data_IF_702711196027
#
_entry.id   IF_702711196027
#
_cell.length_a   1.000
_cell.length_b   1.000
_cell.length_c   1.000
_cell.angle_alpha   90.00
_cell.angle_beta   90.00
_cell.angle_gamma   90.00
#
_symmetry.space_group_name_H-M   'P 1'
#
loop_
_entity.id
_entity.type
_entity.pdbx_description
1 polymer ?
#
# COMPACT_ATOMS: atom_id res chain seq x y z
N UNK A 1 -57.28 -42.91 -6.87
CA UNK A 1 -57.66 -41.44 -7.22
C UNK A 1 -58.36 -40.52 -6.64
N UNK A 2 -58.84 -38.83 -7.40
CA UNK A 2 -58.70 -37.96 -6.42
C UNK A 2 -57.61 -37.08 -6.58
N UNK A 3 -57.53 -36.07 -6.84
CA UNK A 3 -58.08 -34.61 -7.84
C UNK A 3 -58.67 -34.07 -6.51
N UNK A 4 -58.17 -32.98 -6.44
CA UNK A 4 -57.47 -31.24 -6.82
C UNK A 4 -56.78 -30.43 -5.95
N UNK A 5 -55.59 -29.59 -6.32
CA UNK A 5 -55.58 -28.70 -7.01
C UNK A 5 -56.09 -27.19 -6.82
N UNK A 6 -55.22 -26.12 -6.55
CA UNK A 6 -55.11 -24.77 -6.29
C UNK A 6 -56.09 -23.98 -5.04
N UNK A 7 -55.44 -23.15 -4.35
CA UNK A 7 -55.43 -22.21 -3.83
C UNK A 7 -54.62 -21.16 -3.78
N UNK A 8 -54.58 -19.75 -4.79
CA UNK A 8 -52.97 -19.06 -4.77
C UNK A 8 -53.58 -17.78 -3.87
N UNK A 9 -52.27 -17.00 -3.71
CA UNK A 9 -52.75 -15.11 -2.49
C UNK A 9 -52.18 -15.46 -1.49
N UNK A 10 -51.27 -14.92 -1.11
CA UNK A 10 -51.21 -13.55 -0.26
C UNK A 10 -49.73 -13.42 0.01
N UNK A 11 -49.55 -12.11 -0.90
CA UNK A 11 -48.22 -11.56 -1.89
C UNK A 11 -48.71 -10.25 -0.87
N UNK A 12 -47.77 -9.95 0.94
CA UNK A 12 -47.78 -8.64 1.54
C UNK A 12 -46.54 -8.65 2.48
N UNK A 13 -45.39 -8.29 1.81
CA UNK A 13 -45.23 -6.82 2.33
C UNK A 13 -44.99 -6.90 3.86
N UNK A 14 -43.62 -6.87 4.33
CA UNK A 14 -43.03 -6.07 5.44
C UNK A 14 -41.81 -5.28 4.87
N UNK A 15 -41.80 -4.15 4.34
CA UNK A 15 -40.93 -3.41 4.18
C UNK A 15 -40.57 -2.49 5.29
N UNK A 16 -39.81 -2.59 5.98
CA UNK A 16 -39.26 -2.60 7.77
C UNK A 16 -37.95 -1.52 7.46
N UNK A 17 -37.99 -0.43 7.11
CA UNK A 17 -37.08 0.85 7.80
C UNK A 17 -35.69 0.69 8.36
N UNK A 18 -34.75 1.64 7.06
CA UNK A 18 -33.55 2.21 7.60
C UNK A 18 -33.50 3.28 7.12
N UNK A 19 -33.87 4.86 7.13
CA UNK A 19 -33.86 5.61 7.87
C UNK A 19 -32.79 6.81 7.37
N UNK A 20 -33.91 7.50 7.26
CA UNK A 20 -33.27 8.77 6.65
C UNK A 20 -32.18 9.92 7.83
N UNK A 21 -31.55 10.78 7.37
CA UNK A 21 -30.44 11.99 8.10
C UNK A 21 -29.97 12.60 7.30
N UNK A 22 -30.84 14.13 7.31
CA UNK A 22 -30.68 14.93 6.51
C UNK A 22 -29.81 14.85 5.22
N UNK A 23 -28.51 16.16 4.78
CA UNK A 23 -27.97 16.65 4.93
C UNK A 23 -28.26 17.65 4.53
N UNK A 24 -27.83 19.06 5.12
CA UNK A 24 -27.82 20.13 4.66
C UNK A 24 -26.95 20.75 3.25
N UNK A 25 -27.76 20.78 2.14
CA UNK A 25 -26.59 21.99 1.45
C UNK A 25 -27.80 22.89 0.95
N UNK A 26 -27.36 23.83 1.61
CA UNK A 26 -27.83 25.20 1.42
C UNK A 26 -27.56 26.24 0.05
N UNK A 27 -28.05 27.00 -0.65
CA UNK A 27 -27.47 27.26 -1.91
C UNK A 27 -26.24 28.51 -1.87
N UNK A 28 -26.18 28.41 -3.41
CA UNK A 28 -25.54 30.02 -3.92
C UNK A 28 -24.40 30.66 -3.09
N UNK A 29 -23.47 30.76 -3.83
CA UNK A 29 -23.05 32.09 -4.90
C UNK A 29 -22.06 31.95 -6.03
N UNK A 30 -22.78 32.44 -7.00
CA UNK A 30 -22.53 32.98 -8.45
C UNK A 30 -20.98 33.68 -8.55
N UNK A 31 -20.28 33.27 -9.13
CA UNK A 31 -19.35 33.59 -9.95
C UNK A 31 -19.31 35.42 -9.92
N UNK A 32 -18.13 35.52 -8.58
CA UNK A 32 -17.86 37.14 -8.56
C UNK A 32 -15.73 37.30 -8.75
N UNK A 33 -16.07 38.25 -9.84
CA UNK A 33 -14.50 38.76 -10.28
C UNK A 33 -14.03 39.68 -9.40
N UNK A 34 -13.16 39.38 -8.96
CA UNK A 34 -12.27 40.12 -8.38
C UNK A 34 -10.97 40.06 -8.61
N UNK A 35 -10.07 40.95 -9.89
CA UNK A 35 -8.57 41.12 -9.99
C UNK A 35 -8.15 42.03 -9.25
N UNK A 36 -6.64 41.30 -8.22
CA UNK A 36 -5.91 42.21 -7.05
C UNK A 36 -4.44 41.45 -7.97
N UNK A 37 -3.33 42.46 -7.77
CA UNK A 37 -2.62 42.17 -8.54
C UNK A 37 -1.63 42.04 -7.07
N UNK A 38 -0.50 40.83 -7.21
CA UNK A 38 0.87 40.72 -6.22
C UNK A 38 1.60 39.48 -6.36
N UNK A 39 2.78 39.63 -6.59
CA UNK A 39 3.36 38.65 -6.51
C UNK A 39 3.62 37.44 -4.79
N UNK A 40 3.48 36.44 -6.14
CA UNK A 40 4.13 35.08 -5.27
C UNK A 40 3.99 33.91 -6.00
N UNK A 41 5.17 33.12 -5.66
CA UNK A 41 4.82 31.32 -6.97
C UNK A 41 4.01 30.40 -5.54
N UNK A 42 2.63 30.76 -6.08
CA UNK A 42 1.74 29.52 -5.68
C UNK A 42 2.27 28.44 -5.69
N UNK A 43 2.67 27.43 -4.69
CA UNK A 43 3.09 26.13 -4.54
C UNK A 43 2.28 25.13 -5.64
N UNK A 44 2.26 24.97 -6.43
CA UNK A 44 0.78 24.20 -7.57
C UNK A 44 0.81 22.85 -6.19
N UNK A 45 -0.40 22.86 -6.28
CA UNK A 45 -0.62 21.11 -5.56
C UNK A 45 -0.74 20.24 -6.33
N UNK A 46 0.25 19.44 -6.79
CA UNK A 46 0.35 17.73 -7.44
C UNK A 46 -0.48 17.01 -6.78
N UNK A 47 -1.71 16.84 -5.81
CA UNK A 47 -2.86 15.71 -5.24
C UNK A 47 -4.00 15.81 -6.47
N UNK A 48 -3.49 14.81 -7.56
CA UNK A 48 -4.22 13.58 -8.08
C UNK A 48 -4.14 13.40 -9.16
N UNK A 49 -2.75 12.18 -9.00
CA UNK A 49 -3.27 11.21 -10.43
C UNK A 49 -4.10 10.19 -10.06
N UNK A 50 -5.39 10.35 -10.49
CA UNK A 50 -6.36 9.48 -10.59
C UNK A 50 -6.00 7.75 -11.50
N UNK A 51 -5.15 7.56 -10.90
CA UNK A 51 -4.45 6.22 -11.52
C UNK A 51 -4.35 4.78 -10.60
N UNK A 52 -5.16 3.72 -10.83
CA UNK A 52 -5.47 3.01 -9.51
C UNK A 52 -4.37 2.06 -9.67
N UNK A 53 -3.10 2.53 -8.94
CA UNK A 53 -2.24 1.59 -7.43
C UNK A 53 -2.39 2.47 -6.31
N UNK A 54 -1.30 1.64 -5.72
CA UNK A 54 -1.26 2.13 -4.39
C UNK A 54 -0.65 3.62 -4.13
N UNK A 55 -1.91 4.32 -3.14
CA UNK A 55 -1.59 5.87 -3.02
C UNK A 55 -0.27 5.62 -1.71
N UNK A 56 0.71 6.77 -1.97
CA UNK A 56 1.98 6.52 -1.21
C UNK A 56 2.48 7.81 -1.04
N UNK A 57 2.35 8.37 0.31
CA UNK A 57 2.28 9.19 0.43
C UNK A 57 2.87 10.06 2.02
N UNK A 58 4.00 9.53 2.33
CA UNK A 58 4.43 9.38 3.37
C UNK A 58 6.06 8.65 4.10
N UNK A 59 7.21 7.96 4.49
CA UNK A 59 7.86 7.35 4.83
C UNK A 59 8.46 8.20 6.56
N UNK A 60 8.49 6.97 6.63
CA UNK A 60 8.96 6.44 8.40
C UNK A 60 9.72 5.86 8.43
N UNK A 61 11.27 6.48 8.53
CA UNK A 61 12.70 5.98 8.36
C UNK A 61 13.19 5.36 10.17
N UNK A 62 11.95 4.82 10.86
CA UNK A 62 11.76 4.40 12.03
C UNK A 62 12.09 2.87 11.81
N UNK A 63 12.65 1.96 12.58
CA UNK A 63 12.88 0.89 11.97
C UNK A 63 11.69 -0.18 12.85
N UNK A 64 10.39 -0.17 11.95
CA UNK A 64 9.01 -0.94 12.59
C UNK A 64 9.17 -2.17 12.91
N UNK A 65 10.17 -3.06 12.47
CA UNK A 65 10.41 -4.71 13.14
C UNK A 65 11.09 -4.41 14.41
N UNK A 66 11.20 -3.06 15.24
CA UNK A 66 11.57 -2.83 16.74
C UNK A 66 9.98 -2.84 17.16
N UNK A 67 9.51 -1.26 16.64
CA UNK A 67 8.65 -1.03 17.24
C UNK A 67 6.75 -1.51 17.53
N UNK A 68 6.81 -2.66 16.54
CA UNK A 68 5.57 -3.25 16.70
C UNK A 68 5.48 -4.62 17.99
N UNK A 69 6.76 -4.75 18.39
CA UNK A 69 7.13 -5.76 19.84
C UNK A 69 7.56 -5.00 20.82
N UNK A 70 7.22 -3.51 20.98
CA UNK A 70 7.60 -2.55 21.51
C UNK A 70 6.56 -1.31 22.33
N UNK A 71 5.63 -1.89 21.75
CA UNK A 71 4.30 -0.85 22.49
C UNK A 71 3.04 -0.70 23.75
N UNK A 72 3.57 -1.35 24.79
CA UNK A 72 3.26 -0.73 26.01
C UNK A 72 3.90 0.35 26.52
N UNK A 73 3.52 1.42 26.67
CA UNK A 73 4.52 2.72 27.27
C UNK A 73 4.92 3.02 26.70
N UNK A 74 4.77 4.13 26.05
CA UNK A 74 4.86 5.56 27.38
C UNK A 74 5.34 7.15 26.18
N UNK A 75 3.90 7.93 26.25
CA UNK A 75 4.62 9.47 25.98
C UNK A 75 4.36 9.83 25.21
N UNK A 76 3.26 11.02 24.98
CA UNK A 76 3.19 12.66 24.23
C UNK A 76 3.34 12.48 22.58
N UNK A 77 2.06 12.61 21.97
CA UNK A 77 1.56 13.17 20.96
C UNK A 77 1.28 14.46 21.00
N UNK A 78 2.86 14.83 20.15
CA UNK A 78 2.88 16.54 19.35
C UNK A 78 1.76 16.58 18.30
N UNK A 79 1.03 17.60 18.24
CA UNK A 79 -0.72 17.61 17.45
C UNK A 79 -0.15 18.18 16.16
N UNK A 80 -0.25 17.78 15.18
CA UNK A 80 0.29 17.80 14.16
C UNK A 80 -0.60 16.67 12.97
N UNK A 81 -2.04 17.31 13.22
CA UNK A 81 -3.47 16.62 12.13
C UNK A 81 -3.09 17.29 10.78
N UNK A 82 -2.00 16.53 9.74
CA UNK A 82 -2.68 16.29 8.21
C UNK A 82 -2.87 14.84 8.63
N UNK A 83 -4.62 15.12 8.26
CA UNK A 83 -5.12 13.51 8.20
C UNK A 83 -5.24 13.15 6.62
N UNK A 84 -4.01 12.90 5.83
CA UNK A 84 -3.81 11.95 4.79
C UNK A 84 -3.36 10.80 5.46
N UNK A 85 -4.15 9.79 4.68
CA UNK A 85 -3.95 8.46 4.97
C UNK A 85 -2.89 8.28 3.91
N UNK A 86 -1.85 7.94 5.26
CA UNK A 86 -0.40 8.45 5.33
C UNK A 86 0.15 6.79 4.97
N UNK A 87 0.06 6.56 4.04
CA UNK A 87 0.90 5.47 3.37
C UNK A 87 2.37 5.08 3.78
N UNK A 88 3.17 4.54 4.56
CA UNK A 88 4.10 4.14 5.50
C UNK A 88 5.09 3.44 4.59
N UNK A 89 6.09 3.97 3.71
CA UNK A 89 7.11 3.41 3.04
C UNK A 89 8.22 2.75 3.97
N UNK A 90 8.28 1.46 4.12
CA UNK A 90 9.27 0.46 5.46
C UNK A 90 10.27 -0.34 4.41
N UNK A 91 11.69 -0.22 4.97
CA UNK A 91 12.45 -1.27 4.65
C UNK A 91 12.28 -2.40 5.35
N UNK A 92 11.92 -3.90 4.92
CA UNK A 92 11.61 -5.16 5.61
C UNK A 92 12.92 -5.67 5.81
N UNK A 93 14.11 -5.65 6.92
CA UNK A 93 15.43 -6.16 6.95
C UNK A 93 15.17 -7.88 7.40
N UNK A 94 14.46 -7.87 8.27
CA UNK A 94 14.38 -9.33 8.43
C UNK A 94 13.62 -10.62 8.07
N UNK A 95 12.90 -9.42 7.48
CA UNK A 95 11.89 -10.20 5.63
C UNK A 95 12.83 -10.75 5.01
N UNK A 96 13.61 -9.32 4.48
CA UNK A 96 14.58 -9.34 3.23
C UNK A 96 15.56 -10.77 3.53
N UNK A 97 16.81 -10.52 5.28
CA UNK A 97 17.32 -11.70 5.89
C UNK A 97 16.74 -13.16 5.53
N UNK A 98 15.67 -13.65 5.91
CA UNK A 98 14.40 -14.78 6.64
C UNK A 98 14.41 -15.28 4.58
N UNK A 99 14.31 -14.17 3.81
CA UNK A 99 14.11 -14.81 2.35
C UNK A 99 15.53 -15.00 1.90
N UNK A 100 16.41 -14.34 2.04
CA UNK A 100 18.00 -14.90 1.58
C UNK A 100 18.68 -16.15 2.56
N UNK A 101 17.99 -16.39 3.54
CA UNK A 101 18.20 -17.93 3.97
C UNK A 101 17.58 -19.42 3.07
N UNK A 102 16.78 -18.56 2.50
CA UNK A 102 16.70 -19.77 1.31
C UNK A 102 17.69 -19.82 0.09
N UNK A 103 18.10 -21.55 0.25
CA UNK A 103 19.06 -21.72 -0.60
C UNK A 103 19.24 -21.21 -2.23
N UNK A 104 17.80 -21.21 -2.58
CA UNK A 104 17.55 -20.62 -4.22
C UNK A 104 17.91 -19.45 -4.07
N UNK A 105 17.95 -18.35 -3.24
CA UNK A 105 18.16 -16.90 -3.19
C UNK A 105 19.46 -16.72 -2.75
N UNK A 106 19.96 -15.32 -3.14
CA UNK A 106 21.82 -15.43 -3.20
C UNK A 106 20.83 -14.09 -2.17
N UNK A 107 20.22 -13.04 -2.98
CA UNK A 107 19.89 -11.55 -2.10
C UNK A 107 18.40 -10.76 -2.09
N UNK A 108 17.93 -10.34 -1.30
CA UNK A 108 16.45 -9.68 -1.12
C UNK A 108 16.36 -8.66 -0.82
N UNK A 109 15.84 -7.60 -1.70
CA UNK A 109 15.46 -6.18 -1.01
C UNK A 109 13.88 -6.41 -0.69
N UNK A 110 13.41 -5.97 0.44
CA UNK A 110 12.11 -5.45 0.47
C UNK A 110 11.57 -4.84 1.13
N UNK A 111 10.49 -3.59 0.66
CA UNK A 111 9.97 -2.51 1.12
C UNK A 111 8.82 -3.04 1.25
N UNK A 112 8.17 -2.36 2.61
CA UNK A 112 6.47 -3.07 2.76
C UNK A 112 6.05 -1.81 2.39
N UNK A 113 4.62 -1.22 1.74
CA UNK A 113 4.02 0.31 2.43
C UNK A 113 2.38 -0.19 2.42
N UNK A 114 1.99 -0.06 3.70
CA UNK A 114 0.04 0.02 4.34
C UNK A 114 0.58 -2.18 4.67
N UNK A 115 0.30 -2.93 3.99
CA UNK A 115 -0.08 -4.09 3.77
C UNK A 115 0.15 -4.80 2.93
N UNK A 116 1.34 -4.58 2.00
CA UNK A 116 1.44 -4.65 0.75
C UNK A 116 3.23 -4.77 0.75
N UNK A 117 3.75 -6.03 0.33
CA UNK A 117 5.14 -6.18 0.56
C UNK A 117 5.78 -6.55 -1.11
N UNK A 118 6.62 -5.55 -1.12
CA UNK A 118 7.59 -5.58 -2.55
C UNK A 118 8.65 -6.28 -2.35
N UNK A 119 8.96 -7.06 -3.12
CA UNK A 119 9.89 -8.23 -2.99
C UNK A 119 11.10 -8.54 -4.44
N UNK A 120 12.14 -7.76 -4.31
CA UNK A 120 12.92 -7.85 -5.26
C UNK A 120 14.08 -8.88 -4.97
N UNK A 121 14.56 -9.92 -5.52
CA UNK A 121 15.10 -11.20 -5.55
C UNK A 121 16.27 -11.10 -6.19
N UNK A 122 17.38 -11.60 -6.20
CA UNK A 122 17.96 -12.29 -7.06
C UNK A 122 18.83 -13.79 -6.71
N UNK A 123 18.42 -14.52 -7.46
CA UNK A 123 18.13 -15.90 -7.67
C UNK A 123 19.49 -17.00 -7.48
N UNK A 124 19.56 -17.67 -6.80
CA UNK A 124 21.22 -18.28 -6.35
C UNK A 124 21.49 -19.17 -7.86
N UNK A 125 22.69 -18.88 -8.23
CA UNK A 125 23.34 -19.72 -9.91
C UNK A 125 23.13 -20.97 -9.65
N UNK A 126 23.33 -21.63 -8.71
CA UNK A 126 23.36 -22.80 -7.78
C UNK A 126 22.22 -24.17 -7.89
N UNK A 127 21.02 -23.45 -8.38
CA UNK A 127 19.39 -23.95 -8.27
C UNK A 127 18.83 -23.54 -9.54
N UNK A 128 19.23 -23.27 -10.41
CA UNK A 128 18.15 -22.87 -11.83
C UNK A 128 17.77 -21.71 -11.56
N UNK A 129 18.05 -20.67 -12.24
CA UNK A 129 17.97 -19.25 -12.52
C UNK A 129 16.30 -18.71 -12.56
N UNK A 130 15.56 -19.69 -11.90
CA UNK A 130 13.80 -19.98 -12.72
C UNK A 130 12.83 -19.90 -11.66
N UNK A 131 12.15 -18.36 -10.92
CA UNK A 131 11.15 -18.22 -9.84
C UNK A 131 9.94 -19.49 -10.19
N UNK A 132 9.63 -20.52 -9.83
CA UNK A 132 8.43 -21.53 -9.67
C UNK A 132 7.53 -20.80 -8.37
N UNK A 133 6.35 -21.87 -9.17
CA UNK A 133 5.28 -21.26 -8.21
C UNK A 133 5.85 -21.88 -7.08
N UNK A 134 6.35 -22.63 -6.52
CA UNK A 134 6.97 -23.33 -5.16
C UNK A 134 7.77 -22.36 -4.60
N UNK A 135 8.89 -21.76 -5.24
CA UNK A 135 10.07 -20.73 -4.81
C UNK A 135 9.22 -19.37 -4.66
N UNK A 136 8.33 -19.28 -4.90
CA UNK A 136 7.47 -17.54 -4.93
C UNK A 136 6.70 -17.78 -3.65
N UNK A 137 6.14 -19.07 -3.25
CA UNK A 137 5.54 -19.86 -1.97
C UNK A 137 5.72 -20.11 -0.64
N UNK A 138 7.24 -20.68 -0.96
CA UNK A 138 8.05 -20.13 0.06
C UNK A 138 8.58 -19.08 0.55
N UNK A 139 8.69 -17.62 -0.31
CA UNK A 139 9.43 -16.50 -0.44
C UNK A 139 8.10 -15.68 0.37
N UNK A 140 7.03 -15.81 0.04
CA UNK A 140 5.73 -15.41 0.76
C UNK A 140 5.40 -15.98 1.77
N UNK A 141 5.74 -16.84 2.17
CA UNK A 141 5.36 -17.51 3.72
C UNK A 141 6.84 -17.06 4.60
N UNK A 142 7.71 -16.79 3.90
CA UNK A 142 9.05 -16.18 4.71
C UNK A 142 8.96 -14.73 5.24
N UNK A 143 8.30 -13.98 3.88
CA UNK A 143 8.06 -12.61 4.01
C UNK A 143 6.86 -12.90 5.64
N UNK A 144 5.82 -13.29 5.57
CA UNK A 144 4.70 -13.20 6.47
C UNK A 144 5.02 -14.22 7.72
N UNK A 145 6.00 -14.32 7.97
CA UNK A 145 6.29 -15.00 8.71
C UNK A 145 7.33 -14.36 9.91
N UNK A 146 7.54 -13.29 9.15
CA UNK A 146 7.96 -12.04 9.96
C UNK A 146 6.95 -10.90 10.42
N UNK A 147 6.33 -10.54 9.60
CA UNK A 147 5.00 -9.49 9.95
C UNK A 147 3.48 -10.56 9.45
N UNK A 148 2.90 -10.75 10.09
CA UNK A 148 1.67 -11.47 9.57
C UNK A 148 0.70 -10.65 9.30
N UNK A 149 0.62 -9.02 9.37
CA UNK A 149 -0.45 -7.87 8.81
C UNK A 149 -0.03 -7.54 7.25
N UNK A 150 1.02 -8.61 6.61
CA UNK A 150 1.34 -8.29 5.20
C UNK A 150 0.34 -9.32 4.75
N UNK A 151 -0.74 -8.40 3.68
CA UNK A 151 -1.75 -9.34 2.86
C UNK A 151 -1.43 -9.60 1.35
N UNK A 152 -0.57 -8.58 0.59
CA UNK A 152 -0.26 -9.37 -0.49
C UNK A 152 1.53 -9.06 -0.38
N UNK A 153 2.06 -9.84 -1.34
CA UNK A 153 3.46 -10.33 -1.48
C UNK A 153 3.67 -10.30 -2.83
N UNK A 154 4.33 -9.12 -3.63
CA UNK A 154 4.82 -8.82 -4.59
C UNK A 154 6.58 -9.41 -5.28
N UNK A 155 6.49 -10.41 -5.83
CA UNK A 155 7.49 -10.61 -6.20
C UNK A 155 8.42 -10.54 -7.35
N UNK A 156 9.69 -9.85 -7.52
CA UNK A 156 10.17 -9.84 -9.04
C UNK A 156 11.33 -10.58 -9.04
N UNK A 157 12.10 -10.84 -10.07
CA UNK A 157 13.26 -11.48 -10.13
C UNK A 157 14.37 -10.48 -11.13
N UNK A 158 13.55 -9.41 -11.24
CA UNK A 158 13.96 -8.74 -12.60
C UNK A 158 15.46 -7.95 -12.43
N UNK A 159 16.40 -8.20 -12.49
CA UNK A 159 17.87 -7.66 -12.25
C UNK A 159 17.77 -6.01 -11.79
N UNK A 160 16.58 -5.52 -12.84
CA UNK A 160 16.65 -3.56 -13.17
C UNK A 160 15.86 -2.87 -12.04
N UNK A 161 14.54 -4.25 -11.70
CA UNK A 161 13.63 -3.98 -10.50
C UNK A 161 15.13 -3.97 -9.20
N UNK A 162 15.63 -5.45 -8.94
CA UNK A 162 16.18 -5.74 -8.20
C UNK A 162 17.73 -4.01 -7.52
N UNK A 163 17.60 -3.78 -8.94
CA UNK A 163 19.04 -2.44 -8.44
C UNK A 163 18.30 -1.52 -8.31
N UNK A 164 16.81 -1.18 -8.74
CA UNK A 164 15.86 -0.03 -8.54
C UNK A 164 15.60 0.29 -6.25
N UNK A 165 15.16 -1.20 -6.19
CA UNK A 165 14.59 -1.45 -4.66
C UNK A 165 16.20 -1.01 -4.20
N UNK A 166 17.31 -1.64 -4.60
CA UNK A 166 18.55 -1.15 -3.37
C UNK A 166 18.82 -0.09 -3.28
N UNK A 167 18.47 0.61 -4.66
CA UNK A 167 18.66 2.31 -4.37
C UNK A 167 17.52 2.79 -3.39
N UNK A 168 15.97 2.72 -3.63
CA UNK A 168 15.42 3.11 -2.50
C UNK A 168 15.70 3.22 -1.19
N UNK A 169 15.83 1.56 -1.16
CA UNK A 169 15.98 1.11 0.45
C UNK A 169 17.25 1.74 0.96
N UNK A 170 18.17 2.22 -0.03
CA UNK A 170 19.61 2.93 0.42
C UNK A 170 19.27 4.54 1.21
N UNK A 171 18.27 4.67 0.19
CA UNK A 171 17.72 6.58 0.35
C UNK A 171 16.61 6.02 1.52
N UNK A 172 16.24 5.46 1.99
CA UNK A 172 14.89 5.59 3.17
C UNK A 172 15.93 5.45 4.27
N UNK A 173 16.82 4.52 4.59
CA UNK A 173 17.82 4.51 5.57
C UNK A 173 18.56 5.26 5.85
N UNK A 174 18.89 6.46 4.46
CA UNK A 174 19.34 7.88 4.63
C UNK A 174 18.80 9.01 5.33
N UNK A 175 17.39 8.78 5.11
CA UNK A 175 16.77 9.96 5.01
C UNK A 175 15.89 10.47 4.07
N UNK A 176 16.54 10.19 2.69
CA UNK A 176 16.41 11.01 1.50
C UNK A 176 15.45 10.40 0.55
N UNK A 177 14.10 10.57 1.50
CA UNK A 177 13.05 10.52 0.61
C UNK A 177 12.31 11.92 0.40
N UNK A 178 12.29 12.68 -0.19
CA UNK A 178 11.49 13.28 -0.95
C UNK A 178 10.00 13.02 -1.52
N UNK A 179 9.49 14.08 -1.49
CA UNK A 179 7.87 13.77 -2.67
C UNK A 179 8.57 12.95 -3.66
N UNK A 180 9.48 13.53 -5.08
CA UNK A 180 10.08 12.87 -5.95
C UNK A 180 10.50 11.57 -5.89
N UNK A 181 10.88 11.05 -4.71
CA UNK A 181 11.05 9.65 -4.21
C UNK A 181 10.14 8.87 -4.30
N UNK A 182 9.20 9.23 -3.64
CA UNK A 182 7.90 8.70 -3.43
C UNK A 182 7.29 8.45 -4.57
N UNK A 183 7.18 9.39 -5.51
CA UNK A 183 6.47 9.32 -6.71
C UNK A 183 7.60 8.10 -7.95
N UNK A 184 8.79 8.31 -7.74
CA UNK A 184 9.52 7.64 -8.32
C UNK A 184 9.41 5.90 -8.16
N UNK A 185 8.92 5.78 -6.69
CA UNK A 185 9.08 4.68 -6.07
C UNK A 185 7.60 4.26 -6.21
N UNK A 186 6.74 4.93 -6.28
CA UNK A 186 5.43 4.78 -6.61
C UNK A 186 4.49 4.03 -8.07
N UNK A 187 5.48 4.63 -9.12
CA UNK A 187 5.29 4.75 -10.63
C UNK A 187 6.48 3.10 -10.81
N UNK A 188 7.38 3.15 -10.11
CA UNK A 188 8.16 1.62 -10.48
C UNK A 188 7.21 0.76 -9.79
N UNK A 189 6.33 1.12 -8.86
CA UNK A 189 5.70 -0.34 -8.45
C UNK A 189 4.40 -0.25 -9.70
N UNK A 190 3.40 0.61 -9.60
CA UNK A 190 2.31 1.22 -11.01
C UNK A 190 3.09 -0.31 -12.27
N UNK A 191 4.32 -0.07 -12.86
CA UNK A 191 4.64 -0.41 -13.79
C UNK A 191 5.12 -2.12 -13.76
N UNK A 192 5.71 -2.37 -12.94
CA UNK A 192 5.94 -3.32 -12.63
C UNK A 192 5.28 -4.69 -12.25
N UNK A 193 4.24 -4.11 -11.35
CA UNK A 193 2.74 -4.89 -10.63
C UNK A 193 1.95 -3.79 -11.12
N UNK A 194 1.23 -4.02 -12.27
CA UNK A 194 0.05 -3.24 -12.55
C UNK A 194 -1.18 -3.71 -11.70
N UNK A 195 -1.09 -4.81 -11.08
CA UNK A 195 -2.25 -5.33 -10.30
C UNK A 195 -1.82 -5.01 -8.76
N UNK A 196 -1.12 -4.23 -8.42
CA UNK A 196 -0.98 -3.74 -6.86
C UNK A 196 -2.12 -3.01 -6.89
N UNK A 197 -2.22 -3.45 -5.64
CA UNK A 197 -3.78 -2.12 -4.99
C UNK A 197 -3.81 -1.65 -3.94
#
# INVERSE_FOLDING_TARGET
>A
MKKRLFVLVSLIICLYISGCSKNNVDDDVSNQKLGLNKTEPTRENYNTPNHGGPAITSVDTSDPEIDRQQNQNNRRPTNTQFHYNSSKIIVANRAADKVADLSEIDHANIIVTDNNAYVAVQLSNSNGNQMTASLRGKITKAVKSVDGNIDNVYISKNPQFYKRMARYTRNIRNGQTSSDFIDEFSDTIRRVFPDAR
#
